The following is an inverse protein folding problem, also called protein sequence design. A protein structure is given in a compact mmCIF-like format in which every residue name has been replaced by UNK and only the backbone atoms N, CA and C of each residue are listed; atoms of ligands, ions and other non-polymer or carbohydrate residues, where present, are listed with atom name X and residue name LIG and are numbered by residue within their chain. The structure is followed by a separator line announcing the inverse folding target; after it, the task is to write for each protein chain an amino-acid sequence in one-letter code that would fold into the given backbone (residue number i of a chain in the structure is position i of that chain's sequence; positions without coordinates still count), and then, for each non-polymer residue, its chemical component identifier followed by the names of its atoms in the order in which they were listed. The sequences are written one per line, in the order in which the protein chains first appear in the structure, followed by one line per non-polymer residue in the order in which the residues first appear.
data_IF_660573415679
#
_entry.id   IF_660573415679
#
_cell.length_a   1.000
_cell.length_b   1.000
_cell.length_c   1.000
_cell.angle_alpha   90.00
_cell.angle_beta   90.00
_cell.angle_gamma   90.00
#
_symmetry.space_group_name_H-M   'P 1'
#
loop_
_entity.id
_entity.type
_entity.pdbx_description
1 polymer ?
#
# COMPACT_ATOMS: atom_id res chain seq x y z
N UNK A 1 46.75 49.73 -2.64
CA UNK A 1 45.13 49.68 -1.66
C UNK A 1 45.46 48.22 -0.77
N UNK A 2 45.40 48.68 0.32
CA UNK A 2 45.56 47.55 1.21
C UNK A 2 44.05 47.16 1.80
N UNK A 3 43.49 45.91 1.27
CA UNK A 3 41.73 45.89 1.30
C UNK A 3 42.08 45.11 2.79
N UNK A 4 41.48 45.61 3.71
CA UNK A 4 41.46 45.20 5.23
C UNK A 4 40.94 43.80 5.65
N UNK A 5 41.60 42.75 5.82
CA UNK A 5 40.86 42.02 6.27
C UNK A 5 40.04 41.61 7.43
N UNK A 6 39.24 41.53 7.43
CA UNK A 6 38.10 41.45 8.53
C UNK A 6 38.78 40.32 9.52
N UNK A 7 39.29 40.03 10.72
CA UNK A 7 39.03 38.62 11.40
C UNK A 7 37.53 38.28 11.72
N UNK A 8 37.27 37.02 11.66
CA UNK A 8 35.79 36.86 12.60
C UNK A 8 35.97 36.95 14.23
N UNK A 9 34.69 37.65 14.92
CA UNK A 9 35.24 37.59 16.25
C UNK A 9 34.86 35.93 17.15
N UNK A 10 34.88 36.11 17.85
CA UNK A 10 34.55 34.46 18.59
C UNK A 10 33.46 34.38 19.05
N UNK A 11 32.57 35.18 18.97
CA UNK A 11 31.26 34.93 19.54
C UNK A 11 30.36 34.79 18.11
N UNK A 12 30.74 35.77 16.92
CA UNK A 12 30.42 35.33 15.48
C UNK A 12 30.54 33.78 15.24
N UNK A 13 31.54 32.99 15.05
CA UNK A 13 31.79 31.70 14.92
C UNK A 13 31.18 30.91 15.75
N UNK A 14 30.49 31.18 17.36
CA UNK A 14 30.34 30.31 17.90
C UNK A 14 28.21 30.41 17.51
N UNK A 15 28.00 31.34 17.35
CA UNK A 15 26.77 31.94 16.59
C UNK A 15 26.40 30.79 15.06
N UNK A 16 27.41 31.09 14.52
CA UNK A 16 27.48 30.66 12.81
C UNK A 16 27.74 28.92 13.21
N UNK A 17 28.19 28.21 14.21
CA UNK A 17 28.48 27.12 14.46
C UNK A 17 26.65 26.32 15.25
N UNK A 18 26.56 27.52 15.62
CA UNK A 18 24.84 27.37 16.44
C UNK A 18 23.71 27.12 15.62
N UNK A 19 23.92 28.30 14.28
CA UNK A 19 22.96 27.99 13.45
C UNK A 19 23.33 26.76 12.75
N UNK A 20 24.22 26.45 11.94
CA UNK A 20 24.83 25.62 11.20
C UNK A 20 24.36 23.74 11.90
N UNK A 21 24.73 23.84 13.07
CA UNK A 21 24.15 22.61 13.83
C UNK A 21 22.76 22.38 14.04
N UNK A 22 21.93 23.51 14.10
CA UNK A 22 20.22 23.57 14.46
C UNK A 22 19.61 23.27 12.86
N UNK A 23 20.43 24.23 11.63
CA UNK A 23 20.35 23.61 10.29
C UNK A 23 20.18 21.89 10.04
N UNK A 24 21.59 21.55 10.09
CA UNK A 24 21.66 19.96 10.02
C UNK A 24 20.84 19.23 10.98
N UNK A 25 20.64 19.74 12.02
CA UNK A 25 19.19 18.60 12.92
C UNK A 25 17.98 18.73 12.11
N UNK A 26 17.58 19.93 11.72
CA UNK A 26 16.30 20.45 10.97
C UNK A 26 16.12 19.18 9.88
N UNK A 27 17.28 19.38 9.35
CA UNK A 27 17.51 18.56 7.54
C UNK A 27 17.30 16.99 8.41
N UNK A 28 17.68 16.91 8.94
CA UNK A 28 17.89 15.41 9.42
C UNK A 28 16.57 14.90 9.71
N UNK A 29 15.65 15.52 10.47
CA UNK A 29 13.89 15.22 10.51
C UNK A 29 13.26 15.41 10.04
N UNK A 30 13.69 16.40 8.62
CA UNK A 30 13.06 16.37 7.60
C UNK A 30 12.79 14.73 6.73
N UNK A 31 14.69 14.66 6.63
CA UNK A 31 14.75 13.50 6.18
C UNK A 31 13.79 11.70 6.42
N UNK A 32 13.86 12.28 7.67
CA UNK A 32 13.09 10.57 8.59
C UNK A 32 12.13 11.18 8.44
N UNK A 33 10.98 12.14 8.62
CA UNK A 33 9.63 12.68 7.95
C UNK A 33 9.45 12.03 6.69
N UNK A 34 10.29 12.55 5.30
CA UNK A 34 10.31 11.62 3.62
C UNK A 34 10.29 10.02 3.91
N UNK A 35 11.22 9.28 4.80
CA UNK A 35 11.46 8.23 5.29
C UNK A 35 9.76 7.03 5.24
N UNK A 36 9.00 8.06 6.48
CA UNK A 36 7.60 7.94 6.94
C UNK A 36 6.77 7.40 5.87
N UNK A 37 6.81 9.01 4.89
CA UNK A 37 6.04 8.99 4.10
C UNK A 37 6.31 7.92 2.95
N UNK A 38 6.95 7.52 2.63
CA UNK A 38 7.57 7.01 1.79
C UNK A 38 7.07 5.35 2.14
N UNK A 39 7.04 4.96 3.50
CA UNK A 39 7.06 3.67 3.87
C UNK A 39 5.13 3.11 3.92
N UNK A 40 4.48 4.63 4.42
CA UNK A 40 3.02 4.65 4.39
C UNK A 40 2.54 4.52 2.54
N UNK A 41 3.42 4.64 1.37
CA UNK A 41 3.03 4.99 0.43
C UNK A 41 3.35 3.49 -0.26
N UNK A 42 4.48 2.87 0.43
CA UNK A 42 4.82 1.34 -0.17
C UNK A 42 3.85 0.33 0.25
N UNK A 43 2.69 0.70 1.41
CA UNK A 43 2.14 -0.03 2.08
C UNK A 43 0.65 -0.15 1.33
N UNK A 44 0.39 1.22 0.50
CA UNK A 44 -0.65 1.72 -0.15
C UNK A 44 -0.93 1.03 -1.13
N UNK A 45 0.73 0.54 -1.61
CA UNK A 45 1.18 0.41 -3.17
C UNK A 45 0.40 -1.28 -3.53
N UNK A 46 1.13 -1.82 -2.24
CA UNK A 46 0.73 -3.14 -1.55
C UNK A 46 -0.50 -3.87 -1.70
N UNK A 47 -1.19 -2.84 -0.58
CA UNK A 47 -2.37 -3.09 -1.02
C UNK A 47 -3.81 -3.23 -2.02
N UNK A 48 -2.91 -2.28 -3.14
CA UNK A 48 -3.23 -2.20 -4.48
C UNK A 48 -3.23 -3.78 -5.15
N UNK A 49 -1.61 -3.88 -5.44
CA UNK A 49 -1.47 -5.11 -6.01
C UNK A 49 -2.75 -6.32 -4.73
N UNK A 50 -2.31 -6.32 -4.06
CA UNK A 50 -2.96 -7.52 -3.39
C UNK A 50 -4.73 -7.71 -3.69
N UNK A 51 -4.99 -6.18 -3.57
CA UNK A 51 -6.13 -6.06 -4.66
C UNK A 51 -6.66 -6.94 -5.93
N UNK A 52 -5.60 -6.11 -6.69
CA UNK A 52 -5.66 -6.09 -8.32
C UNK A 52 -5.02 -8.05 -8.37
N UNK A 53 -4.56 -9.12 -7.61
CA UNK A 53 -4.56 -9.98 -7.45
C UNK A 53 -5.63 -10.76 -6.84
N UNK A 54 -6.45 -10.63 -6.07
CA UNK A 54 -7.41 -10.92 -5.78
C UNK A 54 -8.75 -11.02 -7.48
N UNK A 55 -8.30 -9.95 -8.09
CA UNK A 55 -9.77 -10.11 -9.32
C UNK A 55 -8.29 -10.92 -10.34
N UNK A 56 -7.36 -11.09 -10.61
CA UNK A 56 -7.03 -11.89 -11.68
C UNK A 56 -7.37 -13.60 -11.04
N UNK A 57 -7.74 -13.71 -9.55
CA UNK A 57 -7.80 -15.22 -9.14
C UNK A 57 -9.36 -15.56 -9.12
N UNK A 58 -10.33 -14.28 -8.88
CA UNK A 58 -11.74 -14.37 -9.54
C UNK A 58 -11.68 -14.67 -11.01
N UNK A 59 -11.17 -13.97 -11.80
CA UNK A 59 -10.95 -14.04 -13.14
C UNK A 59 -10.60 -15.24 -13.97
N UNK A 60 -9.46 -16.03 -13.09
CA UNK A 60 -8.91 -17.83 -13.39
C UNK A 60 -10.05 -18.43 -13.21
N UNK A 61 -10.81 -18.37 -11.76
CA UNK A 61 -11.80 -19.02 -11.58
C UNK A 61 -13.08 -18.75 -11.85
N UNK A 62 -13.47 -17.65 -12.76
CA UNK A 62 -14.00 -17.86 -14.10
C UNK A 62 -14.26 -18.43 -15.00
N UNK A 63 -12.69 -18.68 -15.36
CA UNK A 63 -13.01 -19.40 -16.98
C UNK A 63 -13.36 -20.78 -16.40
N UNK A 64 -13.18 -21.04 -15.45
CA UNK A 64 -13.31 -22.75 -15.28
C UNK A 64 -14.97 -23.08 -14.99
N UNK A 65 -15.28 -21.97 -14.17
CA UNK A 65 -16.69 -22.23 -13.91
C UNK A 65 -17.65 -21.68 -15.08
N UNK A 66 -18.93 -22.74 -14.50
CA UNK A 66 -20.22 -22.53 -15.96
C UNK A 66 -20.25 -21.37 -15.88
N UNK A 67 -21.03 -20.73 -14.67
CA UNK A 67 -21.20 -19.39 -14.94
C UNK A 67 -20.78 -18.14 -13.08
N UNK A 68 -20.58 -17.69 -13.26
CA UNK A 68 -20.42 -16.64 -12.06
C UNK A 68 -21.17 -17.15 -10.58
N UNK A 69 -22.31 -17.68 -10.75
CA UNK A 69 -23.00 -18.36 -9.23
C UNK A 69 -21.97 -19.84 -8.88
N UNK A 70 -21.38 -20.52 -9.93
CA UNK A 70 -20.92 -21.39 -9.83
C UNK A 70 -19.27 -21.56 -9.07
N UNK A 71 -18.98 -20.18 -8.74
CA UNK A 71 -17.77 -19.84 -9.01
C UNK A 71 -17.24 -20.14 -7.54
N UNK A 72 -15.99 -21.21 -6.67
CA UNK A 72 -15.55 -21.50 -5.39
C UNK A 72 -15.08 -19.80 -4.82
N UNK A 73 -15.63 -19.50 -4.37
CA UNK A 73 -15.29 -17.47 -4.35
C UNK A 73 -14.03 -17.86 -2.85
N UNK A 74 -15.45 -18.93 -1.44
CA UNK A 74 -14.40 -18.58 -0.74
C UNK A 74 -12.87 -19.36 -0.67
N UNK A 75 -12.66 -20.63 -1.20
CA UNK A 75 -11.57 -21.00 -1.72
C UNK A 75 -10.40 -19.97 -2.19
N UNK A 76 -10.82 -18.82 -3.18
CA UNK A 76 -10.29 -18.09 -3.98
C UNK A 76 -9.75 -16.97 -2.88
N UNK A 77 -10.79 -16.60 -1.82
CA UNK A 77 -10.31 -15.79 -0.90
C UNK A 77 -10.07 -16.12 0.12
N UNK A 78 -9.58 -17.75 0.28
CA UNK A 78 -8.72 -18.47 1.79
C UNK A 78 -7.26 -18.53 1.21
N UNK A 79 -7.45 -18.98 0.02
CA UNK A 79 -5.83 -18.77 -0.75
C UNK A 79 -5.36 -17.55 -1.17
N UNK A 80 -5.93 -16.15 -1.52
CA UNK A 80 -5.69 -15.26 -1.20
C UNK A 80 -5.28 -14.73 -0.04
N UNK A 81 -5.70 -15.05 0.99
CA UNK A 81 -5.91 -13.97 2.38
C UNK A 81 -4.70 -14.93 2.77
N UNK A 82 -4.41 -16.36 2.70
CA UNK A 82 -3.25 -16.79 2.82
C UNK A 82 -1.98 -16.27 2.53
N UNK A 83 -2.04 -16.49 1.46
CA UNK A 83 -0.46 -15.48 0.46
C UNK A 83 -0.65 -13.98 0.74
N UNK A 84 -1.23 -13.25 1.19
CA UNK A 84 -1.14 -11.36 1.40
C UNK A 84 -1.05 -11.35 3.23
N UNK A 85 -1.82 -12.23 3.67
CA UNK A 85 -2.30 -11.76 5.22
C UNK A 85 -1.36 -12.61 6.23
N UNK A 86 -1.85 -13.97 5.80
CA UNK A 86 -1.88 -15.02 6.97
C UNK A 86 -0.19 -15.93 7.54
N UNK A 87 0.43 -15.71 6.39
CA UNK A 87 1.24 -16.13 6.74
C UNK A 87 2.93 -15.20 7.29
N UNK A 88 3.73 -16.09 7.89
CA UNK A 88 5.01 -15.09 8.90
C UNK A 88 5.60 -14.11 7.92
N UNK A 89 5.78 -14.34 6.66
CA UNK A 89 6.48 -13.39 5.85
C UNK A 89 5.60 -13.30 4.73
N UNK A 90 4.13 -12.39 5.15
CA UNK A 90 3.00 -12.22 4.29
C UNK A 90 3.52 -10.40 4.26
N UNK A 91 3.61 -10.05 3.52
CA UNK A 91 3.41 -8.66 2.83
C UNK A 91 2.67 -7.29 3.57
N UNK A 92 1.23 -8.19 3.45
CA UNK A 92 0.66 -7.47 4.65
C UNK A 92 -0.04 -8.21 5.60
N UNK A 93 1.29 -8.83 6.68
CA UNK A 93 0.96 -9.37 7.83
C UNK A 93 0.29 -8.38 8.62
N UNK A 94 -0.10 -8.85 10.26
CA UNK A 94 -0.50 -7.90 10.75
C UNK A 94 -2.08 -7.70 11.38
N UNK A 95 -2.52 -6.01 11.11
CA UNK A 95 -3.61 -5.56 11.25
C UNK A 95 -4.21 -5.13 10.02
N UNK A 96 -3.15 -5.67 8.60
CA UNK A 96 -4.19 -5.36 7.10
C UNK A 96 -5.75 -6.52 7.50
N UNK A 97 -6.63 -6.41 6.54
CA UNK A 97 -7.79 -7.06 6.41
C UNK A 97 -8.09 -7.24 5.11
N UNK A 98 -8.08 -8.15 4.59
CA UNK A 98 -8.39 -8.54 2.99
C UNK A 98 -10.21 -9.14 2.90
N UNK A 99 -11.19 -8.90 2.22
CA UNK A 99 -12.04 -9.24 2.14
C UNK A 99 -12.74 -9.25 0.91
N UNK A 100 -13.20 -10.07 0.03
CA UNK A 100 -13.78 -10.56 -0.90
C UNK A 100 -15.46 -10.39 -0.93
N UNK A 101 -16.46 -9.68 -0.94
CA UNK A 101 -17.86 -9.71 -1.27
C UNK A 101 -18.74 -9.37 -2.06
N UNK A 102 -19.75 -10.58 -2.46
CA UNK A 102 -20.39 -10.80 -3.98
C UNK A 102 -21.76 -10.57 -3.73
N UNK A 103 -22.34 -9.52 -4.84
CA UNK A 103 -23.05 -9.29 -4.90
C UNK A 103 -23.48 -9.84 -6.26
N UNK A 104 -24.34 -11.09 -6.77
CA UNK A 104 -24.68 -11.41 -8.02
C UNK A 104 -23.10 -11.93 -8.71
N UNK A 105 -22.84 -11.40 -10.05
CA UNK A 105 -21.64 -11.76 -10.61
C UNK A 105 -20.61 -10.60 -10.25
N UNK A 106 -21.23 -9.40 -9.34
CA UNK A 106 -20.48 -8.33 -8.93
C UNK A 106 -19.78 -8.53 -7.57
N UNK A 107 -18.36 -8.51 -7.45
CA UNK A 107 -17.46 -8.46 -6.28
C UNK A 107 -16.88 -7.39 -5.95
N UNK A 108 -16.89 -7.40 -4.41
CA UNK A 108 -16.20 -5.99 -3.56
C UNK A 108 -15.30 -6.57 -3.46
N UNK A 109 -13.61 -6.10 -3.75
CA UNK A 109 -12.63 -6.42 -3.24
C UNK A 109 -12.27 -5.57 -2.00
N UNK A 110 -12.05 -5.52 -0.79
CA UNK A 110 -11.52 -4.57 0.30
C UNK A 110 -10.60 -5.07 0.91
N UNK A 111 -9.01 -4.55 0.84
CA UNK A 111 -8.14 -4.44 1.77
C UNK A 111 -7.92 -3.05 2.28
N UNK A 112 -7.84 -3.29 3.60
CA UNK A 112 -7.48 -2.39 4.83
C UNK A 112 -7.01 -2.32 5.76
N UNK A 113 -6.27 -1.24 6.50
CA UNK A 113 -5.70 -1.65 7.26
C UNK A 113 -5.71 0.05 8.30
N UNK A 114 -5.26 -0.45 9.76
CA UNK A 114 -5.17 1.11 10.54
C UNK A 114 -4.42 2.39 9.73
N UNK A 115 -3.45 2.08 8.72
CA UNK A 115 -2.43 2.79 8.47
C UNK A 115 -2.81 3.12 7.64
N UNK A 116 -4.09 3.22 7.04
CA UNK A 116 -3.92 3.77 5.45
C UNK A 116 -5.37 3.68 4.95
N UNK A 117 -6.23 4.51 3.68
CA UNK A 117 -7.06 4.53 3.42
C UNK A 117 -7.90 2.93 3.06
N UNK A 118 -8.43 2.50 2.89
CA UNK A 118 -8.97 1.02 2.71
C UNK A 118 -8.84 0.91 0.76
N UNK A 119 -8.13 -0.11 0.10
CA UNK A 119 -8.02 -0.02 -1.25
C UNK A 119 -9.49 -0.63 -1.69
N UNK A 120 -10.22 -0.14 -2.41
CA UNK A 120 -11.67 -1.08 -2.41
C UNK A 120 -11.82 -0.74 -4.21
N UNK A 121 -12.25 -2.09 -4.39
CA UNK A 121 -12.24 -2.51 -6.20
C UNK A 121 -13.43 -3.18 -6.28
N UNK A 122 -13.97 -2.70 -7.87
CA UNK A 122 -15.26 -3.56 -8.35
C UNK A 122 -14.61 -3.97 -9.11
N UNK A 123 -14.97 -5.68 -9.17
CA UNK A 123 -15.22 -6.29 -10.45
C UNK A 123 -16.49 -6.76 -11.19
N UNK A 124 -16.85 -6.37 -12.09
CA UNK A 124 -17.89 -7.29 -12.77
C UNK A 124 -17.84 -8.37 -13.34
N UNK A 125 -18.35 -9.43 -13.44
CA UNK A 125 -18.08 -10.29 -14.95
C UNK A 125 -19.51 -10.53 -15.60
N UNK A 126 -19.31 -10.68 -16.54
CA UNK A 126 -20.88 -11.03 -17.16
C UNK A 126 -21.18 -12.63 -17.38
N UNK A 127 -22.50 -12.08 -16.97
CA UNK A 127 -23.43 -13.63 -16.07
C UNK A 127 -23.46 -14.33 -18.13
N UNK A 128 -22.92 -15.97 -17.67
CA UNK A 128 -22.78 -16.60 -18.95
C UNK A 128 -24.30 -17.29 -19.00
N UNK A 129 -24.87 -16.94 -19.82
CA UNK A 129 -26.30 -17.29 -20.01
C UNK A 129 -25.82 -19.06 -20.33
N UNK A 130 -26.07 -19.72 -19.79
CA UNK A 130 -26.02 -21.58 -20.11
C UNK A 130 -26.84 -21.68 -21.11
N UNK A 131 -26.09 -21.29 -22.02
CA UNK A 131 -26.28 -22.18 -24.06
C UNK A 131 -26.81 -23.35 -23.92
N UNK A 132 -28.45 -23.44 -23.87
CA UNK A 132 -29.32 -24.58 -24.05
C UNK A 132 -28.57 -25.48 -24.88
N UNK A 133 -28.43 -26.68 -24.28
CA UNK A 133 -28.31 -27.55 -25.59
C UNK A 133 -29.40 -28.06 -26.49
#
# INVERSE_FOLDING_TARGET
MSTGQRGFGLVESLVALLVLSLGLVAMAALQLKSLQGAHEGYQQALASVAALDAQERLWAEYRRAPACADMAIGQVERRWRQYWFDEDEALLAGDALGAIERQGCAFMITVTRVSFVPATYRLELPARSAERP
#
